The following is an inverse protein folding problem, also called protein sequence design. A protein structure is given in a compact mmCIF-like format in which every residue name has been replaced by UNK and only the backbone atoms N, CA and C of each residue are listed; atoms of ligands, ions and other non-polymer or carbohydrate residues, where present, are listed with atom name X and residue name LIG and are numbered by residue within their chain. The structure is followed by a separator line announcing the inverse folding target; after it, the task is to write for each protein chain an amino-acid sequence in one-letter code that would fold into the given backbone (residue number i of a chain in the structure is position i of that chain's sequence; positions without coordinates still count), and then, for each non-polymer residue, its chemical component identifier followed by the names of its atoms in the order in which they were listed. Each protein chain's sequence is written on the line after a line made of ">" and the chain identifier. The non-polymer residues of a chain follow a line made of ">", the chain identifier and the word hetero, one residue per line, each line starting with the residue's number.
data_IF_553652204101
#
_entry.id   IF_553652204101
#
_cell.length_a   1.000
_cell.length_b   1.000
_cell.length_c   1.000
_cell.angle_alpha   90.00
_cell.angle_beta   90.00
_cell.angle_gamma   90.00
#
_symmetry.space_group_name_H-M   'P 1'
#
loop_
_entity.id
_entity.type
_entity.pdbx_description
1 polymer ?
#
# COMPACT_ATOMS: atom_id res chain seq x y z
N UNK A 1 -5.99 31.95 -1.08
CA UNK A 1 -6.00 31.48 -2.08
C UNK A 1 -5.72 29.57 -2.35
N UNK A 2 -6.02 28.50 -2.80
CA UNK A 2 -7.58 28.51 -3.83
C UNK A 2 -8.18 27.20 -2.78
N UNK A 3 -9.54 27.75 -3.20
CA UNK A 3 -10.96 26.96 -2.21
C UNK A 3 -10.59 26.17 -3.52
N UNK A 4 -10.33 24.66 -3.36
CA UNK A 4 -11.51 23.86 -4.01
C UNK A 4 -12.42 23.76 -4.26
N UNK A 5 -13.61 24.04 -4.74
CA UNK A 5 -15.13 24.15 -4.67
C UNK A 5 -15.25 22.91 -4.41
N UNK A 6 -15.69 21.72 -3.72
CA UNK A 6 -16.40 20.22 -4.19
C UNK A 6 -17.80 21.21 -4.45
N UNK A 7 -18.42 20.64 -5.74
CA UNK A 7 -19.28 21.48 -6.67
C UNK A 7 -20.71 20.33 -6.13
N UNK A 8 -21.08 20.83 -5.35
CA UNK A 8 -22.64 19.49 -4.82
C UNK A 8 -23.46 20.44 -5.55
N UNK A 9 -23.51 19.48 -6.78
CA UNK A 9 -24.88 19.45 -7.69
C UNK A 9 -25.63 18.47 -7.60
N UNK A 10 -26.84 18.01 -6.74
CA UNK A 10 -28.08 17.52 -6.39
C UNK A 10 -29.40 17.78 -7.57
N UNK A 11 -28.82 17.84 -8.37
CA UNK A 11 -30.45 17.57 -9.64
C UNK A 11 -30.14 16.40 -9.87
N UNK A 12 -29.58 14.89 -9.88
CA UNK A 12 -30.05 14.19 -10.70
C UNK A 12 -29.81 12.84 -9.61
N UNK A 13 -29.25 12.72 -8.23
CA UNK A 13 -28.99 11.91 -7.12
C UNK A 13 -27.97 11.05 -7.22
N UNK A 14 -27.32 11.50 -8.35
CA UNK A 14 -25.72 10.57 -8.42
C UNK A 14 -25.02 11.45 -7.88
N UNK A 15 -23.69 11.15 -7.54
CA UNK A 15 -22.67 11.73 -7.30
C UNK A 15 -21.51 11.88 -7.84
N UNK A 16 -20.52 12.45 -8.82
CA UNK A 16 -19.53 12.60 -9.42
C UNK A 16 -18.34 13.28 -8.74
N UNK A 17 -17.22 12.18 -9.01
CA UNK A 17 -15.71 12.75 -8.54
C UNK A 17 -14.92 12.62 -9.72
N UNK A 18 -14.16 14.03 -9.82
CA UNK A 18 -12.80 14.19 -10.11
C UNK A 18 -11.61 13.74 -9.89
N UNK A 19 -10.84 13.00 -10.29
CA UNK A 19 -9.31 12.52 -9.60
C UNK A 19 -8.49 12.56 -11.36
N UNK A 20 -7.67 12.11 -11.33
CA UNK A 20 -6.51 11.56 -12.39
C UNK A 20 -6.66 10.15 -12.72
N UNK A 21 -6.44 10.01 -14.22
CA UNK A 21 -6.43 9.26 -15.04
C UNK A 21 -5.14 8.23 -14.59
N UNK A 22 -5.37 7.01 -13.80
CA UNK A 22 -4.28 6.16 -13.86
C UNK A 22 -3.80 5.26 -14.90
N UNK A 23 -5.00 4.74 -15.02
CA UNK A 23 -4.98 3.53 -16.08
C UNK A 23 -6.50 3.39 -16.61
N UNK A 24 -6.68 3.68 -18.30
CA UNK A 24 -7.38 3.96 -19.12
C UNK A 24 -8.89 2.51 -18.91
N UNK A 25 -9.41 3.35 -20.03
CA UNK A 25 -10.85 2.06 -19.58
C UNK A 25 -12.27 2.43 -18.98
N UNK A 26 -13.24 1.91 -18.94
CA UNK A 26 -14.37 2.13 -18.09
C UNK A 26 -14.63 0.85 -17.99
N UNK A 27 -14.87 0.69 -16.31
CA UNK A 27 -15.48 -0.12 -15.59
C UNK A 27 -16.70 0.21 -14.73
N UNK A 28 -18.35 -0.68 -14.93
CA UNK A 28 -18.95 -0.70 -13.87
C UNK A 28 -19.00 -1.54 -12.78
N UNK A 29 -19.16 -1.66 -11.49
CA UNK A 29 -19.03 -2.72 -10.47
C UNK A 29 -19.73 -2.55 -9.66
N UNK A 30 -19.70 -3.16 -8.13
CA UNK A 30 -19.85 -2.94 -6.71
C UNK A 30 -18.37 -2.68 -6.27
N UNK A 31 -18.69 -1.54 -5.35
CA UNK A 31 -17.56 -1.12 -4.46
C UNK A 31 -17.49 -2.40 -3.33
N UNK A 32 -15.87 -2.03 -3.38
CA UNK A 32 -15.16 -3.05 -2.26
C UNK A 32 -14.45 -1.90 -1.65
N UNK A 33 -14.55 -1.56 -0.29
CA UNK A 33 -14.21 -0.74 0.42
C UNK A 33 -12.78 -1.49 1.26
N UNK A 34 -11.44 -1.42 0.18
CA UNK A 34 -10.49 -1.58 0.94
C UNK A 34 -9.88 -0.70 2.22
N UNK A 35 -9.70 -1.36 3.71
CA UNK A 35 -9.31 -0.32 4.53
C UNK A 35 -8.03 -1.46 4.92
N UNK A 36 -6.65 -0.41 4.28
CA UNK A 36 -5.20 -0.95 4.44
C UNK A 36 -5.16 -0.87 6.25
N UNK A 37 -5.32 -1.97 6.83
CA UNK A 37 -4.28 -1.91 8.26
C UNK A 37 -3.38 -1.17 7.89
N UNK A 38 -3.20 0.03 9.36
CA UNK A 38 -2.46 1.16 9.61
C UNK A 38 -1.89 0.29 10.98
N UNK A 39 -0.93 0.11 10.96
CA UNK A 39 -0.42 -0.50 12.57
C UNK A 39 -0.31 0.61 13.67
N UNK A 40 -0.83 0.79 14.85
CA UNK A 40 -0.48 1.28 16.02
C UNK A 40 0.35 0.82 16.50
N UNK A 41 1.52 2.03 16.92
CA UNK A 41 3.00 1.50 17.15
C UNK A 41 3.16 2.30 18.41
N UNK A 42 2.65 1.67 19.81
CA UNK A 42 3.22 2.09 21.19
C UNK A 42 3.87 1.63 21.34
N UNK A 43 4.98 2.79 21.73
CA UNK A 43 6.30 2.70 22.53
C UNK A 43 5.89 1.94 24.05
N UNK A 44 7.12 0.34 24.24
CA UNK A 44 6.46 0.14 25.72
C UNK A 44 7.86 0.14 25.94
N UNK A 45 8.08 0.14 27.39
CA UNK A 45 9.39 -0.92 27.52
C UNK A 45 9.66 -2.09 27.59
N UNK A 46 10.52 -3.05 27.76
CA UNK A 46 10.72 -4.02 27.82
C UNK A 46 11.56 -4.49 29.04
N UNK A 47 11.63 -5.75 29.96
CA UNK A 47 12.41 -6.08 30.62
C UNK A 47 13.32 -6.83 30.36
N UNK A 48 14.94 -7.25 30.53
CA UNK A 48 16.16 -7.76 30.27
C UNK A 48 15.46 -9.43 29.89
N UNK A 49 14.48 -10.06 30.89
CA UNK A 49 14.16 -11.49 30.12
C UNK A 49 13.21 -11.17 28.89
N UNK A 50 12.70 -10.33 28.56
CA UNK A 50 12.07 -10.08 27.25
C UNK A 50 12.73 -9.44 26.11
N UNK A 51 14.01 -9.42 25.89
CA UNK A 51 14.76 -8.91 24.88
C UNK A 51 15.15 -9.71 23.99
N UNK A 52 15.43 -11.19 24.18
CA UNK A 52 15.56 -12.41 23.14
C UNK A 52 14.80 -12.93 22.71
N UNK A 53 13.04 -12.50 23.38
CA UNK A 53 12.03 -13.01 22.97
C UNK A 53 11.58 -11.87 21.98
N UNK A 54 11.83 -10.53 21.98
CA UNK A 54 11.78 -9.47 21.12
C UNK A 54 11.96 -9.92 20.00
N UNK A 55 13.90 -10.27 20.09
CA UNK A 55 14.54 -9.87 19.03
C UNK A 55 14.05 -11.26 18.08
N UNK A 56 13.81 -12.81 18.43
CA UNK A 56 13.27 -13.52 17.84
C UNK A 56 11.55 -13.27 17.38
N UNK A 57 10.83 -12.90 18.03
CA UNK A 57 9.67 -12.06 17.59
C UNK A 57 9.37 -11.45 15.93
N UNK A 58 10.55 -10.52 15.76
CA UNK A 58 11.16 -9.64 14.96
C UNK A 58 11.59 -10.55 13.68
N UNK A 59 12.66 -11.27 13.71
CA UNK A 59 13.59 -12.03 12.89
C UNK A 59 11.88 -12.97 12.38
N UNK A 60 10.95 -13.38 13.19
CA UNK A 60 10.02 -14.60 12.56
C UNK A 60 8.79 -13.36 11.34
N UNK A 61 8.72 -12.49 11.89
CA UNK A 61 8.33 -11.24 10.99
C UNK A 61 8.87 -10.94 9.81
N UNK A 62 10.15 -10.84 9.97
CA UNK A 62 10.69 -10.69 9.07
C UNK A 62 10.77 -11.94 7.94
N UNK A 63 10.71 -12.86 8.35
CA UNK A 63 10.88 -14.00 7.33
C UNK A 63 9.66 -14.71 6.96
N UNK A 64 8.38 -14.15 7.89
CA UNK A 64 7.11 -14.23 7.36
C UNK A 64 6.57 -12.94 6.02
N UNK A 65 7.10 -11.77 6.80
CA UNK A 65 7.07 -10.97 5.09
C UNK A 65 8.00 -10.94 4.23
N UNK A 66 9.13 -11.75 4.16
CA UNK A 66 9.70 -12.33 2.95
C UNK A 66 9.33 -13.48 2.10
N UNK A 67 8.87 -14.25 2.40
CA UNK A 67 8.10 -15.19 2.20
C UNK A 67 7.26 -15.18 1.46
N UNK A 68 6.06 -13.88 2.13
CA UNK A 68 4.75 -13.09 1.41
C UNK A 68 4.94 -12.55 0.28
N UNK A 69 6.07 -11.67 0.94
CA UNK A 69 6.73 -11.27 -0.64
C UNK A 69 7.40 -11.64 -1.74
N UNK A 70 8.19 -12.86 -1.36
CA UNK A 70 8.45 -13.77 -2.52
C UNK A 70 7.65 -14.55 -3.53
N UNK A 71 6.21 -14.83 -2.47
CA UNK A 71 4.89 -15.28 -3.83
C UNK A 71 4.16 -14.27 -4.54
N UNK A 72 4.31 -12.89 -4.23
CA UNK A 72 4.28 -11.60 -4.50
C UNK A 72 4.51 -11.30 -5.94
N UNK A 73 6.18 -11.35 -6.15
CA UNK A 73 6.85 -11.58 -7.02
C UNK A 73 6.60 -13.11 -7.99
N UNK A 74 6.97 -13.84 -7.28
CA UNK A 74 7.13 -14.82 -8.46
C UNK A 74 5.86 -14.99 -9.08
N UNK A 75 4.33 -14.34 -9.02
CA UNK A 75 3.46 -13.70 -9.39
C UNK A 75 3.01 -12.56 -10.49
N UNK A 76 3.90 -11.68 -10.15
CA UNK A 76 4.23 -10.82 -10.68
C UNK A 76 5.02 -10.94 -11.85
N UNK A 77 5.81 -12.19 -11.53
CA UNK A 77 6.63 -12.70 -12.77
C UNK A 77 5.77 -13.16 -14.21
N UNK A 78 4.76 -13.86 -13.33
CA UNK A 78 4.32 -14.65 -14.37
C UNK A 78 3.22 -13.81 -15.55
N UNK A 79 2.99 -12.35 -14.68
CA UNK A 79 1.84 -11.33 -15.41
C UNK A 79 2.55 -10.48 -15.92
N UNK A 80 3.70 -9.79 -15.79
CA UNK A 80 4.41 -8.36 -15.49
C UNK A 80 5.53 -8.89 -16.01
N UNK A 81 6.71 -7.07 -17.04
CA UNK A 81 7.41 -7.32 -17.57
C UNK A 81 8.74 -6.82 -16.25
N UNK A 82 9.99 -7.44 -16.85
CA UNK A 82 10.93 -7.39 -15.86
C UNK A 82 10.98 -5.80 -15.04
N UNK A 83 10.54 -4.68 -16.23
CA UNK A 83 11.06 -3.71 -15.30
C UNK A 83 9.52 -3.19 -14.51
N UNK A 84 8.41 -3.60 -14.83
CA UNK A 84 7.30 -3.63 -13.33
C UNK A 84 7.61 -4.84 -12.85
N UNK A 85 8.18 -5.24 -12.32
CA UNK A 85 8.56 -6.66 -11.28
C UNK A 85 9.64 -5.99 -10.19
N UNK A 86 10.74 -5.04 -10.83
CA UNK A 86 11.88 -4.24 -10.07
C UNK A 86 11.62 -4.43 -8.73
N UNK A 87 9.89 -3.15 -8.56
CA UNK A 87 10.05 -2.77 -7.08
C UNK A 87 10.01 -3.89 -6.05
N UNK A 88 9.09 -5.07 -6.36
CA UNK A 88 9.32 -6.10 -5.74
C UNK A 88 10.52 -6.78 -5.19
N UNK A 89 11.73 -6.86 -6.59
CA UNK A 89 12.76 -7.12 -6.02
C UNK A 89 13.62 -6.35 -5.30
N UNK A 90 13.31 -5.34 -5.28
CA UNK A 90 14.22 -3.83 -4.29
C UNK A 90 13.37 -4.38 -3.19
N UNK A 91 12.10 -4.65 -3.06
CA UNK A 91 11.40 -4.58 -1.35
C UNK A 91 12.17 -5.73 -0.88
N UNK A 92 12.80 -6.90 -1.91
CA UNK A 92 13.26 -8.19 -0.76
C UNK A 92 14.25 -8.32 -0.71
N UNK A 93 15.19 -7.52 -1.48
CA UNK A 93 16.44 -7.01 -1.16
C UNK A 93 16.70 -6.01 0.20
N UNK A 94 15.49 -5.10 0.50
CA UNK A 94 15.29 -4.35 1.69
C UNK A 94 15.25 -5.38 2.93
N UNK A 95 14.22 -6.86 2.60
CA UNK A 95 13.78 -7.63 3.72
C UNK A 95 15.13 -8.69 3.93
N UNK A 96 16.40 -8.92 3.52
CA UNK A 96 17.19 -9.08 3.23
C UNK A 96 18.55 -8.54 3.74
N UNK A 97 18.38 -7.08 4.58
CA UNK A 97 19.29 -5.95 4.67
C UNK A 97 20.02 -6.36 6.11
N UNK A 98 21.26 -7.66 6.27
CA UNK A 98 21.40 -7.86 7.97
C UNK A 98 21.72 -6.81 8.73
N UNK A 99 22.66 -5.80 8.00
CA UNK A 99 23.04 -5.01 8.45
C UNK A 99 22.02 -3.63 9.26
N UNK A 100 20.75 -3.27 8.61
CA UNK A 100 19.62 -2.56 8.91
C UNK A 100 19.26 -3.33 10.00
N UNK A 101 18.98 -4.38 10.05
CA UNK A 101 18.43 -5.31 11.30
C UNK A 101 19.10 -5.59 12.37
N UNK A 102 20.22 -5.66 11.93
CA UNK A 102 21.46 -5.71 12.80
C UNK A 102 21.35 -4.40 14.24
N UNK A 103 21.26 -3.20 13.50
CA UNK A 103 21.40 -2.23 14.39
C UNK A 103 20.12 -1.92 15.13
N UNK A 104 19.15 -2.59 14.53
CA UNK A 104 17.56 -2.71 15.30
C UNK A 104 17.57 -4.10 17.03
N UNK A 105 18.27 -4.99 16.49
CA UNK A 105 18.40 -6.11 17.59
C UNK A 105 19.31 -5.15 18.53
N UNK A 106 20.68 -4.34 18.18
CA UNK A 106 21.42 -4.01 19.06
C UNK A 106 20.55 -2.64 19.83
N UNK A 107 19.78 -1.80 18.95
CA UNK A 107 18.79 -1.07 19.96
C UNK A 107 17.70 -1.64 20.71
N UNK A 108 17.12 -2.86 20.48
CA UNK A 108 16.48 -3.69 21.70
C UNK A 108 17.04 -3.89 22.57
N UNK A 109 18.50 -4.43 22.24
CA UNK A 109 18.89 -4.86 23.43
C UNK A 109 19.44 -3.80 24.57
N UNK A 110 19.82 -2.41 23.98
CA UNK A 110 20.22 -1.59 24.44
C UNK A 110 19.26 -0.51 25.00
N UNK A 111 18.63 0.05 24.41
CA UNK A 111 17.26 0.89 24.67
C UNK A 111 15.71 -0.35 25.05
N UNK A 112 16.02 -1.34 25.55
CA UNK A 112 14.75 -1.81 26.27
C UNK A 112 13.27 -1.33 25.47
N UNK A 113 13.49 -1.08 24.20
CA UNK A 113 12.08 -1.32 23.88
C UNK A 113 11.51 -2.20 22.47
N UNK A 114 9.92 -2.47 22.51
CA UNK A 114 9.18 -3.32 21.77
C UNK A 114 9.88 -2.81 20.62
N UNK A 115 10.11 -4.13 19.69
CA UNK A 115 10.17 -4.87 18.47
C UNK A 115 9.72 -3.60 16.73
N UNK A 116 8.30 -3.28 17.47
CA UNK A 116 7.70 -2.19 16.17
C UNK A 116 7.56 -0.98 16.58
N UNK A 117 8.31 -0.64 17.76
CA UNK A 117 8.96 0.94 17.60
C UNK A 117 10.35 0.50 17.61
N UNK A 118 10.64 -0.07 17.53
CA UNK A 118 12.53 0.60 17.02
C UNK A 118 12.47 0.20 15.51
N UNK A 119 11.74 -0.95 15.35
CA UNK A 119 11.66 -0.85 13.91
C UNK A 119 10.91 0.43 12.47
N UNK A 120 10.00 0.91 13.71
CA UNK A 120 9.33 1.59 12.95
C UNK A 120 10.61 3.15 12.64
N UNK A 121 10.98 3.36 13.85
CA UNK A 121 12.00 4.06 14.19
C UNK A 121 13.11 4.68 13.60
N UNK A 122 13.71 3.04 13.19
CA UNK A 122 15.27 3.24 12.51
C UNK A 122 14.37 3.54 11.18
N UNK A 123 13.73 2.33 10.47
CA UNK A 123 13.13 2.68 9.18
C UNK A 123 12.66 4.21 8.71
N UNK A 124 11.97 4.99 9.92
CA UNK A 124 11.53 6.63 9.60
C UNK A 124 12.69 7.32 9.15
N UNK A 125 13.36 7.24 10.20
CA UNK A 125 14.61 8.47 9.89
C UNK A 125 15.28 8.01 8.59
N UNK A 126 15.52 6.83 7.76
CA UNK A 126 15.69 6.79 6.69
C UNK A 126 15.09 6.95 5.35
N UNK A 127 13.46 7.24 5.71
CA UNK A 127 12.31 7.19 4.67
C UNK A 127 12.42 9.17 4.49
N UNK A 128 12.35 9.42 6.13
CA UNK A 128 12.20 10.93 6.15
C UNK A 128 13.49 11.71 5.33
N UNK A 129 14.37 11.29 5.40
CA UNK A 129 16.04 11.73 4.48
C UNK A 129 15.36 11.55 2.99
N UNK A 130 14.90 10.46 2.64
CA UNK A 130 14.47 9.76 1.13
C UNK A 130 13.32 10.82 0.65
N UNK A 131 12.41 11.05 1.16
CA UNK A 131 11.32 11.71 0.86
C UNK A 131 11.71 13.21 0.82
N UNK A 132 12.82 13.96 1.51
CA UNK A 132 13.59 15.53 1.58
C UNK A 132 14.41 15.48 0.46
N UNK A 133 14.73 14.75 -0.29
CA UNK A 133 14.99 14.55 -1.71
C UNK A 133 14.65 15.05 -2.99
N UNK A 134 15.33 16.01 -3.44
CA UNK A 134 14.77 16.47 -4.89
C UNK A 134 14.21 15.90 -6.14
N UNK A 135 14.91 14.08 -5.92
CA UNK A 135 15.23 12.91 -6.76
C UNK A 135 13.69 12.25 -6.82
N UNK A 136 12.77 12.33 -7.61
CA UNK A 136 11.78 11.40 -7.76
C UNK A 136 11.69 9.92 -7.22
N UNK A 137 13.16 9.46 -8.32
CA UNK A 137 13.11 8.29 -7.66
C UNK A 137 13.94 7.95 -6.38
N UNK A 138 14.54 8.80 -5.83
CA UNK A 138 15.17 8.70 -4.40
C UNK A 138 13.46 8.46 -3.44
N UNK A 139 12.53 9.38 -3.96
CA UNK A 139 11.50 9.70 -3.14
C UNK A 139 10.36 7.80 -3.28
N UNK A 140 10.45 7.56 -3.98
CA UNK A 140 9.44 6.28 -4.43
C UNK A 140 10.55 5.45 -3.70
N UNK A 141 11.51 5.11 -3.50
CA UNK A 141 12.37 4.19 -2.85
C UNK A 141 11.82 4.42 -1.22
N UNK A 142 11.46 5.81 -1.26
CA UNK A 142 11.73 5.63 0.55
C UNK A 142 9.85 5.27 0.94
N UNK A 143 8.76 5.12 -0.29
CA UNK A 143 7.73 4.53 -0.24
C UNK A 143 7.49 3.00 -0.33
N UNK A 144 8.79 2.26 -1.00
CA UNK A 144 9.13 0.85 -0.61
C UNK A 144 9.72 0.54 0.53
N UNK A 145 10.51 1.49 1.38
CA UNK A 145 10.80 1.06 2.27
C UNK A 145 9.63 1.38 3.66
N UNK A 146 8.66 1.95 3.38
CA UNK A 146 7.62 2.09 3.99
C UNK A 146 7.02 1.24 4.08
N UNK A 147 6.59 0.62 2.95
CA UNK A 147 5.43 -0.65 2.50
C UNK A 147 6.32 -2.01 3.24
N UNK A 148 7.45 -2.05 3.06
CA UNK A 148 8.27 -3.37 3.87
C UNK A 148 8.16 -3.03 5.52
N UNK A 149 8.20 -1.87 5.39
CA UNK A 149 8.03 -1.38 7.52
C UNK A 149 6.66 -1.89 7.18
N UNK A 150 5.93 -1.61 6.81
CA UNK A 150 4.28 -1.52 6.80
C UNK A 150 3.70 -3.54 7.41
N UNK A 151 4.47 -4.03 5.87
CA UNK A 151 4.51 -5.24 6.21
C UNK A 151 4.96 -5.90 7.08
N UNK A 152 6.19 -5.86 7.90
CA UNK A 152 6.88 -6.94 8.79
C UNK A 152 5.80 -6.35 10.56
N UNK A 153 5.38 -5.31 10.55
CA UNK A 153 4.51 -4.70 11.08
C UNK A 153 3.48 -5.17 11.37
N UNK A 154 2.84 -5.30 10.15
CA UNK A 154 1.62 -6.48 10.31
C UNK A 154 2.27 -7.93 10.63
N UNK A 155 3.31 -8.88 9.82
CA UNK A 155 3.39 -9.67 10.67
C UNK A 155 3.88 -9.85 12.01
N UNK A 156 4.32 -8.81 12.70
CA UNK A 156 4.65 -8.66 14.18
C UNK A 156 2.75 -8.90 15.08
N UNK A 157 2.24 -8.12 14.43
CA UNK A 157 0.71 -8.48 15.22
C UNK A 157 -0.33 -9.88 14.42
N UNK A 158 0.29 -10.18 13.67
CA UNK A 158 -0.08 -11.69 13.21
C UNK A 158 -1.33 -11.55 12.31
N UNK A 159 -1.27 -10.20 12.02
CA UNK A 159 -2.55 -9.87 10.76
C UNK A 159 -2.52 -10.59 9.48
N UNK A 160 -3.34 -11.49 9.12
CA UNK A 160 -3.42 -12.18 7.72
C UNK A 160 -3.73 -10.71 6.62
N UNK A 161 -2.96 -10.72 5.22
CA UNK A 161 -3.15 -10.11 4.35
C UNK A 161 -4.82 -10.38 3.53
N UNK A 162 -5.05 -9.36 3.23
CA UNK A 162 -6.52 -9.47 2.83
C UNK A 162 -6.46 -9.79 1.07
N UNK A 163 -6.57 -10.79 0.39
CA UNK A 163 -6.21 -10.52 -1.00
C UNK A 163 -7.10 -11.56 -1.63
N UNK A 164 -8.05 -11.87 -1.12
CA UNK A 164 -9.66 -12.58 -1.68
C UNK A 164 -10.56 -11.76 -1.48
N UNK A 165 -10.97 -11.42 -2.24
CA UNK A 165 -12.33 -10.69 -2.82
C UNK A 165 -13.85 -11.40 -3.55
N UNK A 166 -14.58 -11.34 -3.15
CA UNK A 166 -16.16 -12.17 -3.94
C UNK A 166 -16.41 -11.25 -4.74
N UNK A 167 -17.19 -11.80 -5.96
CA UNK A 167 -17.60 -11.53 -7.12
C UNK A 167 -16.70 -9.97 -8.51
N UNK A 168 -17.16 -9.70 -8.83
CA UNK A 168 -17.04 -8.59 -9.36
C UNK A 168 -16.95 -7.27 -8.76
N UNK A 169 -15.92 -6.96 -8.60
CA UNK A 169 -15.48 -5.59 -7.56
C UNK A 169 -14.57 -4.44 -7.96
N UNK A 170 -15.41 -3.34 -7.66
CA UNK A 170 -13.81 -2.24 -7.54
C UNK A 170 -13.59 -1.61 -6.40
N UNK A 171 -12.26 -1.70 -6.43
CA UNK A 171 -11.93 -1.52 -5.54
C UNK A 171 -11.33 -0.10 -5.01
N UNK A 172 -12.02 0.45 -4.10
CA UNK A 172 -12.04 1.84 -3.38
C UNK A 172 -11.38 2.04 -1.75
N UNK A 173 -10.54 2.79 -1.87
CA UNK A 173 -9.27 3.11 -0.66
C UNK A 173 -8.29 4.34 -0.92
N UNK A 174 -7.76 4.06 0.41
CA UNK A 174 -7.41 6.08 0.58
C UNK A 174 -6.33 5.82 0.30
N UNK A 175 -5.61 4.27 -0.09
CA UNK A 175 -3.97 4.03 -1.05
C UNK A 175 -3.82 2.85 -1.32
N UNK A 176 -3.53 1.96 -2.20
CA UNK A 176 -2.64 1.02 -2.74
C UNK A 176 -1.76 0.89 -3.38
N UNK A 177 -0.77 -0.23 -2.47
CA UNK A 177 0.64 -0.16 -3.19
C UNK A 177 0.44 -1.07 -4.23
N UNK A 178 1.71 -1.62 -4.52
CA UNK A 178 1.64 -2.17 -5.98
C UNK A 178 1.95 -3.70 -5.60
N UNK A 179 2.03 -4.12 -4.19
CA UNK A 179 1.69 -5.50 -3.44
C UNK A 179 -0.07 -5.64 -3.57
N UNK A 180 -1.12 -4.61 -3.49
CA UNK A 180 -2.47 -4.75 -3.25
C UNK A 180 -3.10 -4.60 -4.42
N UNK A 181 -2.34 -3.81 -5.51
CA UNK A 181 -3.00 -4.18 -6.47
C UNK A 181 -2.81 -5.57 -7.29
N UNK A 182 -1.45 -5.91 -7.24
CA UNK A 182 -1.13 -7.36 -7.99
C UNK A 182 -2.16 -8.42 -7.32
N UNK A 183 -1.66 -8.62 -5.69
CA UNK A 183 -2.85 -9.17 -4.90
C UNK A 183 -4.02 -9.60 -5.13
N UNK A 184 -4.93 -7.86 -5.71
CA UNK A 184 -6.27 -8.06 -5.86
C UNK A 184 -6.65 -8.55 -7.30
N UNK A 185 -5.60 -8.21 -8.45
CA UNK A 185 -5.52 -8.71 -9.62
C UNK A 185 -5.95 -10.74 -9.85
N UNK A 186 -5.75 -11.48 -8.90
CA UNK A 186 -5.97 -12.64 -8.37
C UNK A 186 -7.33 -12.99 -8.78
N UNK A 187 -8.04 -11.69 -8.07
CA UNK A 187 -9.65 -12.02 -8.16
C UNK A 187 -9.97 -11.45 -9.78
N UNK A 188 -11.84 -11.08 -9.41
CA UNK A 188 -12.16 -10.49 -10.91
C UNK A 188 -12.69 -8.86 -10.27
N UNK A 189 -11.57 -8.53 -10.20
CA UNK A 189 -10.92 -6.45 -10.03
C UNK A 189 -11.65 -5.81 -11.82
N UNK A 190 -12.35 -5.15 -11.33
CA UNK A 190 -12.63 -4.62 -12.86
C UNK A 190 -12.62 -3.08 -12.97
N UNK A 191 -11.96 -2.42 -11.52
CA UNK A 191 -11.12 -1.29 -11.56
C UNK A 191 -10.61 -1.26 -10.05
N UNK A 192 -10.16 0.10 -10.25
CA UNK A 192 -9.32 0.82 -8.68
C UNK A 192 -9.67 1.99 -8.94
N UNK A 193 -10.08 2.63 -7.37
CA UNK A 193 -10.07 3.86 -7.26
C UNK A 193 -9.50 4.29 -5.85
N UNK A 194 -8.64 5.36 -5.77
CA UNK A 194 -7.85 5.73 -4.53
C UNK A 194 -7.99 7.27 -4.08
N UNK A 195 -8.06 8.12 -3.12
CA UNK A 195 -7.81 8.56 -2.46
C UNK A 195 -6.32 9.48 -2.61
N UNK A 196 -5.57 8.90 -2.53
CA UNK A 196 -4.22 9.13 -2.34
C UNK A 196 -3.23 8.44 -3.70
N UNK A 197 -2.22 8.98 -4.02
CA UNK A 197 -2.11 8.42 -5.52
C UNK A 197 -1.17 9.60 -7.05
N UNK A 198 -0.67 8.73 -7.80
CA UNK A 198 -0.23 10.11 -8.70
C UNK A 198 -0.19 8.92 -9.85
N UNK A 199 0.10 9.24 -11.33
CA UNK A 199 -0.48 9.08 -12.54
C UNK A 199 0.82 8.17 -13.01
N UNK A 200 2.20 8.61 -12.03
CA UNK A 200 3.54 7.87 -12.37
C UNK A 200 3.47 7.34 -11.44
N UNK A 201 2.64 7.02 -9.94
CA UNK A 201 3.02 6.17 -9.21
C UNK A 201 3.34 4.61 -8.77
N UNK A 202 3.74 3.78 -8.39
CA UNK A 202 4.06 2.02 -8.76
C UNK A 202 2.57 1.30 -9.17
N UNK A 203 1.12 1.90 -7.98
CA UNK A 203 0.16 1.24 -8.35
C UNK A 203 -0.40 1.70 -10.10
N UNK A 204 -0.16 3.06 -10.12
CA UNK A 204 -0.77 3.45 -11.53
C UNK A 204 0.10 3.17 -12.92
N UNK A 205 1.37 2.47 -12.51
CA UNK A 205 2.02 1.70 -13.65
C UNK A 205 1.74 0.14 -14.10
N UNK A 206 1.38 -0.47 -12.83
CA UNK A 206 0.84 -2.07 -12.62
C UNK A 206 -0.34 -1.98 -13.39
N UNK A 207 -1.21 -0.88 -12.59
CA UNK A 207 -2.65 -0.74 -12.89
C UNK A 207 -2.62 -1.02 -14.55
N UNK A 208 -2.02 0.16 -14.97
CA UNK A 208 -1.50 -0.22 -16.67
C UNK A 208 -1.42 -1.38 -17.37
N UNK A 209 -0.41 -1.63 -16.98
CA UNK A 209 0.77 -3.27 -17.52
C UNK A 209 -1.07 -4.22 -17.07
N UNK A 210 -1.63 -4.19 -16.19
CA UNK A 210 -2.94 -5.27 -15.92
C UNK A 210 -4.16 -4.61 -16.83
N UNK A 211 -4.20 -3.83 -17.45
CA UNK A 211 -5.17 -3.11 -18.17
C UNK A 211 -6.74 -3.02 -17.32
N UNK A 212 -6.49 -2.55 -16.02
CA UNK A 212 -7.64 -2.40 -15.38
C UNK A 212 -7.72 -0.96 -15.05
N UNK A 213 -8.70 -0.18 -15.59
CA UNK A 213 -9.41 1.06 -14.97
C UNK A 213 -9.18 1.55 -13.87
N UNK A 214 -8.87 3.01 -13.85
CA UNK A 214 -8.20 2.80 -11.93
C UNK A 214 -7.70 4.75 -12.39
N UNK A 215 -8.62 5.11 -11.29
CA UNK A 215 -8.90 6.81 -11.02
C UNK A 215 -8.44 7.02 -9.75
N UNK A 216 -7.11 8.11 -9.61
CA UNK A 216 -6.19 8.27 -8.43
C UNK A 216 -7.30 9.94 -8.02
N UNK A 217 -6.32 10.26 -6.47
CA UNK A 217 -6.51 11.57 -6.18
C UNK A 217 -7.80 11.52 -5.79
N UNK A 218 -8.87 11.16 -5.64
CA UNK A 218 -10.19 11.62 -5.45
C UNK A 218 -10.72 11.59 -4.03
N UNK A 219 -10.17 13.07 -3.17
CA UNK A 219 -10.25 12.95 -1.88
C UNK A 219 -11.87 12.90 -1.74
N UNK A 220 -11.98 11.94 -0.77
CA UNK A 220 -13.47 11.50 0.29
C UNK A 220 -14.02 10.94 -0.36
N UNK A 221 -13.69 10.13 -1.05
CA UNK A 221 -14.15 8.60 -2.32
C UNK A 221 -14.68 7.37 -1.16
N UNK A 222 -13.49 7.26 0.07
CA UNK A 222 -13.82 6.05 1.15
C UNK A 222 -14.99 6.66 1.81
N UNK A 223 -15.22 7.81 2.28
CA UNK A 223 -16.25 8.26 2.93
C UNK A 223 -17.26 8.34 2.81
N UNK A 224 -18.16 8.67 1.22
CA UNK A 224 -18.36 8.86 0.59
C UNK A 224 -19.36 7.70 -0.40
N UNK A 225 -18.78 6.43 -0.59
CA UNK A 225 -19.16 5.44 -1.22
C UNK A 225 -19.41 4.26 0.09
N UNK A 226 -20.20 3.13 0.17
CA UNK A 226 -20.05 2.13 0.72
C UNK A 226 -19.86 0.61 0.27
N UNK A 227 -19.61 -0.09 0.80
CA UNK A 227 -19.40 -1.47 0.26
C UNK A 227 -20.91 -1.39 -0.53
N UNK A 228 -21.23 -2.20 -1.92
CA UNK A 228 -21.98 -2.66 -2.77
C UNK A 228 -22.10 -2.09 -2.99
N UNK A 229 -22.48 -0.76 -3.19
CA UNK A 229 -22.56 0.88 -3.82
C UNK A 229 -22.51 -0.01 -5.43
N UNK A 230 -23.04 0.61 -6.36
CA UNK A 230 -23.00 0.68 -7.76
C UNK A 230 -21.88 1.72 -8.34
N UNK A 231 -20.67 1.76 -8.71
CA UNK A 231 -20.17 2.59 -9.18
C UNK A 231 -19.18 2.27 -10.60
N UNK A 232 -19.34 3.33 -11.60
CA UNK A 232 -18.47 4.01 -12.51
C UNK A 232 -17.61 4.13 -12.94
N UNK A 233 -16.37 3.80 -13.31
CA UNK A 233 -14.88 4.56 -13.19
C UNK A 233 -14.68 4.51 -14.61
N UNK A 234 -14.49 5.86 -15.30
CA UNK A 234 -14.12 6.22 -16.31
C UNK A 234 -12.99 6.49 -16.38
N UNK A 235 -11.65 5.75 -16.31
CA UNK A 235 -10.55 5.78 -16.73
C UNK A 235 -10.04 6.81 -17.70
N UNK A 236 -10.38 7.19 -18.86
CA UNK A 236 -9.93 7.87 -19.63
C UNK A 236 -10.32 9.51 -19.35
N UNK A 237 -11.47 9.71 -18.58
CA UNK A 237 -12.05 11.15 -18.25
C UNK A 237 -11.22 11.18 -16.42
N UNK A 238 -10.96 10.06 -15.97
CA UNK A 238 -10.32 10.86 -14.97
C UNK A 238 -11.49 10.82 -13.89
N UNK A 239 -12.97 10.23 -13.95
CA UNK A 239 -14.34 10.27 -13.67
C UNK A 239 -14.53 8.90 -13.09
N UNK A 240 -15.20 9.29 -11.59
CA UNK A 240 -15.87 8.03 -11.21
C UNK A 240 -17.25 9.06 -10.70
N UNK A 241 -18.17 7.97 -10.67
CA UNK A 241 -19.83 8.30 -10.92
C UNK A 241 -20.08 7.11 -9.43
N UNK A 242 -20.83 7.51 -8.55
CA UNK A 242 -21.67 6.12 -7.72
C UNK A 242 -23.14 7.06 -7.92
#
# INVERSE_FOLDING_TARGET
>A
MNKTMVAKERETGEVRFKGISASQGIAIGKVFIFRKHEPTVPMRTITLAEVDTEIERLKNAIERSKKELKKIFDFAQEKLNREQTKIFEAQLLLLEDAVLYDVIYKRIKIERKNAEFLLKDEIEKYSQIMLASKDSYVRERAEDLIDVQNRILRNLEEQKLISKIEGQKIIVSRFLTAADVLLFSRNTVLGYVSEIGGSTSHMALLARALKIPTVVGIHQITTTAKDDDTIIVDGYNGIVIL
#
